data_IF_787747310788
#
_entry.id   IF_787747310788
#
_cell.length_a   1.000
_cell.length_b   1.000
_cell.length_c   1.000
_cell.angle_alpha   90.00
_cell.angle_beta   90.00
_cell.angle_gamma   90.00
#
_symmetry.space_group_name_H-M   'P 1'
#
loop_
_entity.id
_entity.type
_entity.pdbx_description
1 polymer ?
#
# COMPACT_ATOMS: atom_id res chain seq x y z
N UNK A 1 18.05 6.69 -7.49
CA UNK A 1 17.19 5.05 -7.31
C UNK A 1 17.27 5.09 -6.28
N UNK A 2 16.24 5.09 -5.34
CA UNK A 2 16.29 5.16 -3.81
C UNK A 2 15.72 3.71 -4.23
N UNK A 3 16.36 2.16 -3.34
CA UNK A 3 15.70 1.07 -3.76
C UNK A 3 15.03 0.57 -1.87
N UNK A 4 13.76 1.08 -2.53
CA UNK A 4 13.12 1.12 -1.18
C UNK A 4 12.40 -1.06 -1.22
N UNK A 5 13.21 -1.62 -0.13
CA UNK A 5 12.85 -2.90 -0.10
C UNK A 5 11.42 -3.36 0.51
N UNK A 6 10.94 -2.62 1.89
CA UNK A 6 9.68 -2.83 2.53
C UNK A 6 9.33 -1.73 3.05
N UNK A 7 8.06 -1.61 3.60
CA UNK A 7 7.85 -0.78 4.54
C UNK A 7 8.31 -1.42 5.81
N UNK A 8 8.85 -0.79 6.67
CA UNK A 8 9.05 -1.08 8.44
C UNK A 8 8.24 -0.37 9.36
N UNK A 9 7.44 -1.28 9.88
CA UNK A 9 6.23 -0.94 10.89
C UNK A 9 6.93 -1.24 12.19
N UNK A 10 7.19 -0.50 13.34
CA UNK A 10 8.08 -0.52 14.59
C UNK A 10 8.98 -1.50 14.29
N UNK A 11 10.12 -1.17 13.36
CA UNK A 11 11.50 -1.71 13.00
C UNK A 11 11.33 -3.16 12.10
N UNK A 12 10.36 -3.80 11.94
CA UNK A 12 9.66 -5.03 11.35
C UNK A 12 9.15 -4.78 10.05
N UNK A 13 9.77 -5.75 8.95
CA UNK A 13 9.41 -5.67 7.85
C UNK A 13 7.87 -6.03 7.81
N UNK A 14 7.03 -5.26 6.79
CA UNK A 14 5.91 -5.41 7.04
C UNK A 14 5.50 -6.51 6.65
N UNK A 15 5.48 -7.54 5.70
CA UNK A 15 5.76 -8.93 4.75
C UNK A 15 5.74 -10.05 5.83
N UNK A 16 6.55 -9.24 6.87
CA UNK A 16 6.43 -10.81 8.72
C UNK A 16 5.69 -10.34 9.61
N UNK A 17 4.51 -9.38 9.11
CA UNK A 17 3.15 -9.61 9.66
C UNK A 17 2.65 -10.70 9.75
N UNK A 18 1.83 -11.64 10.67
CA UNK A 18 0.78 -12.90 10.40
C UNK A 18 0.74 -12.72 9.70
N UNK A 19 -0.57 -11.98 9.00
CA UNK A 19 -1.56 -11.93 7.90
C UNK A 19 -1.24 -12.04 6.76
N UNK A 20 0.31 -11.35 6.08
CA UNK A 20 0.18 -10.98 5.20
C UNK A 20 0.37 -12.29 4.09
N UNK A 21 1.10 -13.20 4.50
CA UNK A 21 2.07 -14.37 3.46
C UNK A 21 1.11 -15.14 2.63
N UNK A 22 -0.11 -14.31 2.02
CA UNK A 22 -0.17 -15.12 0.75
C UNK A 22 0.12 -15.30 -0.14
N UNK A 23 0.27 -16.55 -1.14
CA UNK A 23 1.39 -16.67 -1.87
C UNK A 23 1.53 -16.68 -2.98
N UNK A 24 0.81 -15.45 -3.38
CA UNK A 24 0.43 -14.61 -4.94
C UNK A 24 0.82 -13.12 -4.81
N UNK A 25 1.32 -13.05 -3.42
CA UNK A 25 1.91 -11.60 -3.22
C UNK A 25 2.98 -11.69 -2.61
N UNK A 26 4.31 -11.47 -3.73
CA UNK A 26 5.62 -11.54 -3.48
C UNK A 26 5.90 -9.87 -3.07
N UNK A 27 5.37 -9.54 -1.49
CA UNK A 27 5.00 -7.94 -1.51
C UNK A 27 6.32 -6.83 -1.74
N UNK A 28 5.75 -6.37 -3.06
CA UNK A 28 6.69 -4.76 -3.21
C UNK A 28 5.89 -3.50 -2.43
N UNK A 29 6.88 -3.21 -1.78
CA UNK A 29 5.91 -1.56 -1.03
C UNK A 29 5.88 -0.41 -1.64
N UNK A 30 5.83 -0.62 -2.99
CA UNK A 30 5.68 0.09 -4.11
C UNK A 30 5.42 0.23 -5.00
N UNK A 31 4.17 0.33 -6.35
CA UNK A 31 4.18 -0.31 -7.46
C UNK A 31 4.95 -0.21 -7.93
N UNK A 32 5.19 -0.92 -9.55
CA UNK A 32 6.72 -0.81 -10.14
C UNK A 32 6.02 -1.86 -11.14
N UNK A 33 5.53 -0.92 -12.38
CA UNK A 33 5.40 -1.32 -14.01
C UNK A 33 6.29 -0.91 -14.19
N UNK A 34 7.00 -1.91 -15.22
CA UNK A 34 8.01 -1.06 -16.01
C UNK A 34 7.70 -0.16 -17.39
N UNK A 35 6.10 -0.22 -17.35
CA UNK A 35 5.49 0.53 -18.12
C UNK A 35 4.56 1.45 -17.39
N UNK A 36 4.61 2.04 -15.78
CA UNK A 36 4.27 2.74 -14.84
C UNK A 36 4.79 4.21 -15.12
N UNK A 37 6.40 4.39 -14.71
CA UNK A 37 7.15 5.39 -14.34
C UNK A 37 6.61 5.84 -13.52
N UNK A 38 7.69 7.17 -12.72
CA UNK A 38 7.72 7.54 -11.53
C UNK A 38 6.36 8.12 -10.54
N UNK A 39 5.39 8.51 -11.86
CA UNK A 39 4.16 8.94 -12.35
C UNK A 39 3.50 8.31 -10.75
N UNK A 40 3.41 7.16 -11.32
CA UNK A 40 1.98 5.68 -10.64
C UNK A 40 2.76 5.63 -8.92
N UNK A 41 3.87 5.36 -9.25
CA UNK A 41 4.94 5.04 -7.37
C UNK A 41 4.51 6.46 -7.14
N UNK A 42 4.53 7.65 -7.28
CA UNK A 42 3.81 9.06 -6.82
C UNK A 42 2.67 8.92 -6.20
N UNK A 43 1.86 8.00 -7.25
CA UNK A 43 0.32 8.05 -6.93
C UNK A 43 0.29 7.17 -5.60
N UNK A 44 0.81 6.07 -5.44
CA UNK A 44 0.30 4.93 -4.38
C UNK A 44 0.58 5.48 -3.10
N UNK A 45 1.83 6.52 -3.24
CA UNK A 45 2.64 7.08 -2.09
C UNK A 45 1.29 7.87 -1.63
N UNK A 46 1.05 8.90 -2.78
CA UNK A 46 -0.33 9.69 -2.38
C UNK A 46 -1.87 9.30 -1.55
N UNK A 47 -2.13 8.12 -1.66
CA UNK A 47 -2.84 7.32 -2.09
C UNK A 47 -3.26 7.11 -0.35
N UNK A 48 -1.66 6.45 0.02
CA UNK A 48 -1.24 6.64 1.68
C UNK A 48 -1.84 7.72 2.32
N UNK A 49 -2.07 8.73 1.74
CA UNK A 49 -2.11 10.02 2.38
C UNK A 49 -3.00 10.31 2.54
N UNK A 50 -4.03 9.71 1.82
CA UNK A 50 -5.93 9.97 2.08
C UNK A 50 -6.01 11.04 0.24
N UNK A 51 -4.92 11.22 -0.13
CA UNK A 51 -4.95 12.65 -0.98
C UNK A 51 -5.29 11.63 -2.44
N UNK A 52 -6.67 12.95 -3.37
CA UNK A 52 -7.01 12.41 -4.43
C UNK A 52 -5.61 11.95 -5.49
N UNK A 53 -5.60 10.84 -6.35
CA UNK A 53 -4.35 10.70 -7.44
C UNK A 53 -5.18 10.61 -8.86
N UNK A 54 -6.56 10.94 -8.81
CA UNK A 54 -7.18 11.60 -10.37
C UNK A 54 -7.22 10.01 -11.20
N UNK A 55 -6.76 10.27 -12.57
CA UNK A 55 -6.74 9.07 -13.07
C UNK A 55 -5.65 7.76 -12.49
N UNK A 56 -4.86 7.83 -11.69
CA UNK A 56 -4.19 6.33 -11.14
C UNK A 56 -5.01 6.06 -9.82
N UNK A 57 -6.36 6.38 -10.16
CA UNK A 57 -7.04 5.91 -8.91
C UNK A 57 -7.06 4.28 -8.97
N UNK A 58 -7.95 3.89 -10.08
CA UNK A 58 -7.31 2.16 -10.49
C UNK A 58 -6.92 1.28 -10.32
N UNK A 59 -5.20 2.29 -10.34
CA UNK A 59 -3.84 1.54 -10.20
C UNK A 59 -3.59 1.21 -8.85
N UNK A 60 -4.60 2.28 -7.68
CA UNK A 60 -3.48 2.51 -6.03
C UNK A 60 -4.69 2.05 -5.35
N UNK A 61 -5.69 2.35 -5.49
CA UNK A 61 -7.23 1.66 -4.96
C UNK A 61 -8.22 0.67 -5.30
N UNK A 62 -8.80 0.18 -4.49
CA UNK A 62 -9.55 -1.26 -5.19
C UNK A 62 -11.81 -0.48 -4.92
N UNK A 63 -12.20 -0.74 -5.81
CA UNK A 63 -13.62 -0.22 -5.97
C UNK A 63 -14.20 0.14 -4.78
N UNK A 64 -13.76 -0.67 -3.58
CA UNK A 64 -14.19 -0.57 -2.12
C UNK A 64 -13.72 0.73 -1.59
N UNK A 65 -12.56 1.53 -1.98
CA UNK A 65 -11.91 2.54 -1.29
C UNK A 65 -10.78 2.24 -0.93
N UNK A 66 -10.68 0.48 -0.17
CA UNK A 66 -9.16 0.25 0.06
C UNK A 66 -7.86 0.72 -1.15
N UNK A 67 -6.63 1.15 -0.19
CA UNK A 67 -5.72 1.75 -0.79
C UNK A 67 -4.82 0.56 -0.69
N UNK A 68 -4.04 0.05 -1.91
CA UNK A 68 -2.42 -0.79 -1.81
C UNK A 68 -1.87 -0.65 -1.64
N UNK A 69 -0.89 -1.12 -0.57
CA UNK A 69 -0.02 -0.88 -0.07
C UNK A 69 1.14 -2.01 -0.21
N UNK A 70 1.06 -3.39 -0.36
CA UNK A 70 2.13 -3.80 -1.31
C UNK A 70 1.48 -4.67 -1.78
N UNK A 71 2.12 -4.97 -3.40
CA UNK A 71 1.69 -5.17 -4.76
C UNK A 71 2.52 -6.35 -5.08
N UNK A 72 2.00 -6.91 -5.99
CA UNK A 72 2.15 -8.67 -6.39
C UNK A 72 3.50 -8.19 -6.87
N UNK A 73 4.55 -9.33 -6.37
CA UNK A 73 6.14 -9.09 -6.81
C UNK A 73 6.73 -9.47 -8.05
N UNK A 74 5.49 -9.68 -8.95
CA UNK A 74 6.10 -10.31 -10.32
C UNK A 74 5.33 -9.64 -11.03
N UNK A 75 4.27 -8.88 -10.98
CA UNK A 75 3.85 -7.80 -12.02
C UNK A 75 4.16 -6.25 -11.52
N UNK A 76 4.06 -6.18 -10.14
CA UNK A 76 4.36 -4.90 -9.32
C UNK A 76 3.44 -3.85 -9.84
N UNK A 77 1.81 -4.91 -9.75
CA UNK A 77 0.57 -3.73 -9.82
C UNK A 77 -0.23 -4.17 -9.12
N UNK A 78 -1.23 -3.56 -9.18
CA UNK A 78 -2.61 -4.15 -8.39
C UNK A 78 -3.48 -5.41 -8.85
N UNK A 79 -3.43 -5.60 -9.93
CA UNK A 79 -4.61 -6.34 -10.65
C UNK A 79 -4.48 -8.25 -10.61
N UNK A 80 -2.60 -8.69 -9.66
CA UNK A 80 -2.73 -9.50 -9.30
C UNK A 80 -3.52 -9.83 -7.51
N UNK A 81 -4.36 -8.90 -7.41
CA UNK A 81 -4.11 -8.32 -5.97
C UNK A 81 -3.25 -7.83 -5.26
N UNK A 82 -3.51 -7.23 -3.87
CA UNK A 82 -2.38 -6.45 -3.50
C UNK A 82 -2.85 -6.58 -2.22
N UNK A 83 -2.15 -6.55 -1.05
CA UNK A 83 -2.36 -6.07 0.27
C UNK A 83 -3.04 -4.66 0.58
N UNK A 84 -3.81 -4.48 0.74
CA UNK A 84 -4.74 -3.72 1.14
C UNK A 84 -5.25 -3.40 2.37
N UNK A 85 -5.38 -1.78 2.51
CA UNK A 85 -6.26 -1.52 3.63
C UNK A 85 -7.13 -0.67 3.80
N UNK A 86 -8.07 -0.23 4.86
CA UNK A 86 -8.85 1.05 4.80
C UNK A 86 -7.93 2.02 5.54
N UNK A 87 -7.56 3.21 4.90
CA UNK A 87 -6.68 4.18 5.26
C UNK A 87 -7.63 5.13 6.09
N UNK A 88 -7.18 5.65 7.28
CA UNK A 88 -7.99 6.59 7.85
C UNK A 88 -7.24 7.64 8.36
N UNK A 89 -6.78 9.03 7.72
CA UNK A 89 -6.01 9.73 8.20
C UNK A 89 -7.12 10.99 9.32
N UNK A 90 -6.85 10.88 10.83
CA UNK A 90 -7.55 11.52 11.71
C UNK A 90 -6.42 12.76 12.11
N UNK A 91 -7.40 13.41 13.20
CA UNK A 91 -6.32 14.87 13.54
C UNK A 91 -4.87 14.63 13.90
N UNK A 92 -4.67 13.42 14.64
CA UNK A 92 -3.27 13.27 15.62
C UNK A 92 -2.98 11.92 15.12
N UNK A 93 -3.69 10.88 14.24
CA UNK A 93 -3.30 9.57 13.87
C UNK A 93 -3.72 9.51 12.28
N UNK A 94 -2.71 8.16 11.74
CA UNK A 94 -2.91 7.20 10.79
C UNK A 94 -3.30 6.31 11.15
N UNK A 95 -4.47 5.25 10.43
CA UNK A 95 -5.05 4.06 10.61
C UNK A 95 -4.56 3.27 9.28
N UNK A 96 -4.16 2.02 9.30
CA UNK A 96 -4.29 1.31 8.04
C UNK A 96 -5.34 0.20 8.94
N UNK A 97 -6.65 0.23 8.70
CA UNK A 97 -7.71 -0.66 9.05
C UNK A 97 -7.84 -2.13 8.07
N UNK A 98 -8.27 -3.06 9.04
CA UNK A 98 -8.55 -4.39 8.50
C UNK A 98 -7.24 -4.44 7.24
N UNK A 99 -6.07 -4.43 7.54
CA UNK A 99 -4.81 -4.89 6.81
C UNK A 99 -5.12 -6.15 6.24
N UNK A 100 -5.36 -6.98 5.00
CA UNK A 100 -5.32 -7.73 4.56
C UNK A 100 -5.03 -8.12 2.94
N UNK A 101 -4.78 -9.18 2.08
CA UNK A 101 -5.05 -9.65 0.72
C UNK A 101 -6.32 -9.10 0.48
N UNK A 102 -6.64 -8.49 -0.70
CA UNK A 102 -7.46 -8.16 -1.74
C UNK A 102 -7.24 -8.80 -3.19
N UNK A 103 -7.75 -9.48 -3.48
CA UNK A 103 -8.10 -9.97 -4.83
C UNK A 103 -9.13 -9.02 -6.26
N UNK A 104 -7.88 -8.67 -6.70
CA UNK A 104 -8.33 -7.44 -7.54
C UNK A 104 -9.66 -7.94 -8.59
N UNK A 105 -9.84 -9.00 -9.13
CA UNK A 105 -10.86 -9.22 -9.97
C UNK A 105 -11.88 -9.47 -9.10
N UNK A 106 -11.96 -10.29 -8.17
CA UNK A 106 -13.26 -10.79 -7.50
C UNK A 106 -13.44 -9.83 -6.55
N UNK A 107 -12.87 -9.04 -5.80
CA UNK A 107 -12.57 -8.10 -5.06
C UNK A 107 -12.89 -8.58 -3.32
N UNK A 108 -12.67 -10.04 -3.15
CA UNK A 108 -12.96 -10.80 -2.05
C UNK A 108 -11.50 -10.45 -1.47
N UNK A 109 -11.59 -10.31 -0.15
CA UNK A 109 -10.90 -10.07 0.74
C UNK A 109 -10.42 -11.43 1.29
N UNK A 110 -9.15 -11.70 1.53
CA UNK A 110 -8.70 -13.35 2.21
C UNK A 110 -9.15 -13.22 3.51
N UNK A 111 -9.51 -14.34 3.84
CA UNK A 111 -10.06 -14.87 5.15
C UNK A 111 -9.26 -15.65 5.55
N UNK A 112 -8.33 -16.51 5.02
CA UNK A 112 -7.38 -17.36 5.34
C UNK A 112 -6.35 -16.93 6.93
N UNK A 113 -6.08 -15.73 6.96
CA UNK A 113 -5.78 -15.55 7.87
C UNK A 113 -6.40 -14.03 8.64
N UNK A 114 -7.15 -13.11 9.82
CA UNK A 114 -7.22 -12.45 10.85
C UNK A 114 -6.88 -11.12 10.12
N UNK A 115 -7.73 -10.21 9.61
CA UNK A 115 -7.01 -8.41 9.54
C UNK A 115 -6.00 -8.20 10.54
N UNK A 116 -5.88 -7.15 10.48
CA UNK A 116 -4.73 -6.44 11.74
C UNK A 116 -4.98 -4.99 10.93
N UNK A 117 -4.51 -4.05 12.29
CA UNK A 117 -4.88 -2.77 12.09
C UNK A 117 -3.58 -2.45 12.42
N UNK A 118 -2.94 -1.15 11.83
CA UNK A 118 -1.34 0.02 12.05
C UNK A 118 -2.16 0.92 12.31
N UNK A 119 -1.29 1.86 13.25
CA UNK A 119 -1.63 2.66 13.74
C UNK A 119 -0.12 3.48 13.90
N UNK A 120 -0.08 4.80 13.49
CA UNK A 120 0.97 5.72 13.67
C UNK A 120 0.62 6.93 14.00
N UNK A 121 1.25 7.71 14.61
CA UNK A 121 1.35 9.16 14.73
C UNK A 121 1.41 10.52 13.14
N UNK A 122 0.23 10.94 13.01
CA UNK A 122 0.09 11.48 12.21
C UNK A 122 1.60 12.41 11.04
N UNK A 123 1.88 13.20 11.93
CA UNK A 123 2.94 14.24 11.97
C UNK A 123 4.16 13.31 10.96
N UNK A 124 4.72 12.32 11.77
CA UNK A 124 6.58 11.55 10.88
C UNK A 124 5.68 10.77 10.26
N UNK A 125 4.38 10.09 10.03
CA UNK A 125 3.94 9.40 8.88
C UNK A 125 3.79 10.18 7.64
N UNK A 126 3.15 11.11 7.97
CA UNK A 126 2.97 12.62 6.61
C UNK A 126 4.41 12.52 6.26
N UNK A 127 4.88 13.10 7.06
CA UNK A 127 6.29 13.53 6.47
C UNK A 127 7.35 12.24 6.10
N UNK A 128 7.43 10.88 6.26
CA UNK A 128 8.22 9.93 5.46
C UNK A 128 7.32 9.78 3.99
N UNK A 129 5.64 9.99 4.13
CA UNK A 129 5.73 9.41 2.73
C UNK A 129 5.68 10.30 1.85
N UNK A 130 5.76 11.78 2.11
CA UNK A 130 6.06 13.28 1.43
C UNK A 130 7.81 12.82 1.33
N UNK A 131 8.54 12.78 1.56
CA UNK A 131 9.97 12.77 1.67
C UNK A 131 10.30 11.29 0.32
N UNK A 132 9.01 10.77 0.77
CA UNK A 132 9.42 9.54 -0.18
C UNK A 132 8.98 9.93 -2.04
N UNK A 133 7.91 11.01 -1.71
CA UNK A 133 7.37 11.37 -3.21
C UNK A 133 8.57 12.01 -3.75
N UNK A 134 9.42 13.08 -2.61
CA UNK A 134 10.02 13.94 -3.54
C UNK A 134 11.48 13.54 -4.03
N UNK A 135 11.89 11.90 -3.06
CA UNK A 135 12.85 11.40 -4.01
C UNK A 135 12.63 10.68 -5.53
N UNK A 136 11.05 10.94 -5.78
CA UNK A 136 10.61 10.24 -7.34
C UNK A 136 10.61 11.46 -8.13
N UNK A 137 10.41 12.32 -8.05
CA UNK A 137 10.60 13.80 -8.42
C UNK A 137 11.88 14.19 -9.33
#
# INVERSE_FOLDING_TARGET
MVRFRDWLVDGRPLRERASIGHPRADDRPLMWGPEAGDAVVVASLRALLADEVGPDEEWVRFPDGRTAILFCGLCGDIWCGAISADVRVEESIVEWRDVAYQDRITGEIATDRPPFTLRFERGPYERTIRDLITGWR
#
